data_IF_756996066468
#
_entry.id   IF_756996066468
#
_cell.length_a   1.000
_cell.length_b   1.000
_cell.length_c   1.000
_cell.angle_alpha   90.00
_cell.angle_beta   90.00
_cell.angle_gamma   90.00
#
_symmetry.space_group_name_H-M   'P 1'
#
loop_
_entity.id
_entity.type
_entity.pdbx_description
1 polymer ?
#
# COMPACT_ATOMS: atom_id res chain seq x y z
N UNK A 1 10.87 -23.91 11.03
CA UNK A 1 9.67 -22.01 10.98
C UNK A 1 8.12 -23.20 11.54
N UNK A 2 7.55 -22.99 12.81
CA UNK A 2 6.38 -23.01 12.90
C UNK A 2 5.46 -22.42 12.99
N UNK A 3 4.73 -22.00 12.06
CA UNK A 3 3.51 -21.27 11.77
C UNK A 3 2.67 -21.17 12.88
N UNK A 4 2.69 -20.59 13.48
CA UNK A 4 1.46 -20.33 14.72
C UNK A 4 -0.13 -19.69 14.30
N UNK A 5 -1.22 -20.65 14.03
CA UNK A 5 -1.93 -19.53 13.32
C UNK A 5 -2.87 -18.86 14.37
N UNK A 6 -2.89 -19.34 16.17
CA UNK A 6 -3.35 -18.37 17.34
C UNK A 6 -2.75 -16.98 16.87
N UNK A 7 -1.31 -17.27 17.23
CA UNK A 7 -0.68 -16.32 16.95
C UNK A 7 -0.46 -15.14 16.19
N UNK A 8 -0.65 -15.80 14.86
CA UNK A 8 -1.33 -14.96 13.42
C UNK A 8 -2.55 -13.89 13.77
N UNK A 9 -3.45 -14.55 14.48
CA UNK A 9 -4.94 -14.14 14.74
C UNK A 9 -4.64 -13.09 15.67
N UNK A 10 -4.09 -13.61 16.69
CA UNK A 10 -3.87 -12.17 17.72
C UNK A 10 -2.94 -11.41 17.27
N UNK A 11 -1.90 -11.28 16.28
CA UNK A 11 -1.26 -10.37 15.82
C UNK A 11 -2.00 -9.33 14.59
N UNK A 12 -2.92 -10.02 14.06
CA UNK A 12 -4.12 -9.11 13.16
C UNK A 12 -4.85 -8.70 14.03
N UNK A 13 -5.64 -9.06 14.86
CA UNK A 13 -6.50 -8.25 16.09
C UNK A 13 -5.72 -7.27 16.34
N UNK A 14 -4.49 -7.10 17.20
CA UNK A 14 -3.92 -5.87 17.67
C UNK A 14 -4.16 -5.10 17.00
N UNK A 15 -4.05 -5.23 15.27
CA UNK A 15 -3.95 -4.27 14.10
C UNK A 15 -5.39 -3.52 14.08
N UNK A 16 -6.28 -4.51 13.93
CA UNK A 16 -7.59 -3.93 13.38
C UNK A 16 -8.18 -2.30 13.93
N UNK A 17 -7.81 -1.53 15.37
CA UNK A 17 -8.15 -0.60 15.30
C UNK A 17 -7.81 0.70 14.39
N UNK A 18 -6.23 0.74 14.33
CA UNK A 18 -5.27 1.14 13.25
C UNK A 18 -6.38 1.05 12.00
N UNK A 19 -6.19 0.19 11.38
CA UNK A 19 -6.61 0.05 10.45
C UNK A 19 -8.30 0.50 9.97
N UNK A 20 -8.71 0.73 10.84
CA UNK A 20 -10.13 1.28 11.36
C UNK A 20 -10.69 2.37 10.85
N UNK A 21 -9.08 3.35 11.49
CA UNK A 21 -9.22 4.24 11.75
C UNK A 21 -8.45 4.89 9.98
N UNK A 22 -7.51 4.05 9.37
CA UNK A 22 -6.99 4.35 8.82
C UNK A 22 -8.08 4.16 7.43
N UNK A 23 -8.79 3.26 6.99
CA UNK A 23 -10.10 2.90 6.24
C UNK A 23 -10.57 4.51 6.29
N UNK A 24 -11.22 4.74 7.82
CA UNK A 24 -12.16 5.85 7.40
C UNK A 24 -11.45 6.71 7.18
N UNK A 25 -10.28 7.48 7.67
CA UNK A 25 -9.39 8.89 7.12
C UNK A 25 -8.51 9.00 5.99
N UNK A 26 -8.50 7.43 5.15
CA UNK A 26 -7.79 7.19 3.96
C UNK A 26 -6.08 7.55 4.15
N UNK A 27 -5.82 7.33 5.14
CA UNK A 27 -4.48 7.90 5.43
C UNK A 27 -3.62 7.00 6.66
N UNK A 28 -2.63 6.50 6.28
CA UNK A 28 -1.82 5.88 7.17
C UNK A 28 -0.93 6.48 7.81
N UNK A 29 -0.63 7.58 7.95
CA UNK A 29 -0.09 8.54 8.80
C UNK A 29 -1.03 9.15 9.98
N UNK A 30 -2.18 9.22 9.85
CA UNK A 30 -3.46 9.35 10.88
C UNK A 30 -3.20 8.70 11.92
N UNK A 31 -2.96 6.62 11.57
CA UNK A 31 -2.75 5.42 11.89
C UNK A 31 -1.73 5.69 13.29
N UNK A 32 -0.88 6.58 12.77
CA UNK A 32 0.61 5.99 13.68
C UNK A 32 0.70 5.23 15.10
N UNK A 33 -0.17 6.79 16.19
CA UNK A 33 -0.17 6.36 17.68
C UNK A 33 -0.76 4.77 17.55
N UNK A 34 -1.74 4.40 17.10
CA UNK A 34 -2.59 3.51 17.33
C UNK A 34 -2.06 2.25 16.48
N UNK A 35 -1.32 2.09 15.58
CA UNK A 35 -0.44 1.13 14.67
C UNK A 35 1.20 0.74 15.52
N UNK A 36 1.60 1.65 16.43
CA UNK A 36 2.54 1.32 16.61
C UNK A 36 2.33 0.78 18.36
N UNK A 37 1.55 1.30 18.98
CA UNK A 37 0.39 0.40 19.92
C UNK A 37 0.44 -0.57 19.65
N UNK A 38 0.08 -1.26 18.83
CA UNK A 38 -0.50 -2.66 17.59
C UNK A 38 0.37 -3.26 17.80
N UNK A 39 1.46 -2.73 16.58
CA UNK A 39 2.68 -3.18 16.77
C UNK A 39 3.36 -3.78 17.70
N UNK A 40 3.67 -3.35 18.97
CA UNK A 40 4.55 -3.19 20.16
C UNK A 40 3.93 -4.67 20.89
N UNK A 41 2.50 -4.73 20.57
CA UNK A 41 2.10 -6.14 21.06
C UNK A 41 2.15 -6.97 20.76
N UNK A 42 2.93 -6.83 19.34
CA UNK A 42 2.93 -8.50 18.91
C UNK A 42 4.71 -8.49 18.59
N UNK A 43 5.25 -7.45 19.13
CA UNK A 43 6.64 -7.61 18.90
C UNK A 43 7.43 -8.30 20.03
N UNK A 44 9.05 -8.64 20.05
CA UNK A 44 9.65 -8.71 21.43
C UNK A 44 10.32 -7.47 21.68
N UNK A 45 10.52 -6.40 20.36
CA UNK A 45 12.00 -5.90 20.81
C UNK A 45 10.58 -4.28 20.51
N UNK A 46 10.40 -3.88 21.31
CA UNK A 46 9.38 -2.82 21.42
C UNK A 46 10.14 -1.37 20.83
N UNK A 47 11.73 -1.07 21.27
CA UNK A 47 12.57 0.28 20.71
C UNK A 47 12.63 -0.66 18.93
N UNK A 48 13.07 -1.27 18.59
CA UNK A 48 13.21 -1.35 17.22
C UNK A 48 11.58 -1.36 16.67
N UNK A 49 10.53 -1.35 17.19
CA UNK A 49 9.25 -1.46 16.65
C UNK A 49 8.74 -0.44 16.12
N UNK A 50 9.00 0.45 17.30
CA UNK A 50 9.27 1.76 17.74
C UNK A 50 9.69 2.98 16.32
N UNK A 51 11.23 2.60 15.88
CA UNK A 51 11.67 2.99 15.38
C UNK A 51 11.37 2.75 13.99
N UNK A 52 10.62 1.51 13.59
CA UNK A 52 10.91 0.81 11.97
C UNK A 52 9.57 1.54 11.60
N UNK A 53 8.36 1.78 12.79
CA UNK A 53 6.98 1.51 12.30
C UNK A 53 6.85 3.18 11.27
N UNK A 54 7.20 3.80 11.82
CA UNK A 54 7.32 5.45 11.05
C UNK A 54 7.92 5.65 9.82
N UNK A 55 9.33 4.61 9.50
CA UNK A 55 9.92 4.55 8.21
C UNK A 55 9.21 3.92 7.24
N UNK A 56 8.15 2.98 7.67
CA UNK A 56 7.69 1.91 6.89
C UNK A 56 6.09 2.28 6.74
N UNK A 57 5.54 3.22 7.08
CA UNK A 57 4.59 4.17 6.91
C UNK A 57 4.27 4.63 5.52
N UNK A 58 4.75 4.70 5.40
CA UNK A 58 4.86 5.64 4.08
C UNK A 58 5.75 4.94 2.77
N UNK A 59 6.67 4.23 3.25
CA UNK A 59 7.66 3.58 1.95
C UNK A 59 6.24 1.68 1.61
N UNK A 60 6.11 1.44 2.92
CA UNK A 60 5.88 -0.16 2.42
C UNK A 60 4.56 0.34 2.19
N UNK A 61 3.26 0.80 0.97
CA UNK A 61 2.16 0.65 0.70
C UNK A 61 1.65 -0.93 -0.49
N UNK A 62 1.69 -2.09 0.45
CA UNK A 62 1.39 -2.93 -0.51
C UNK A 62 -0.14 -2.42 -1.09
N UNK A 63 -1.00 -2.34 -0.43
CA UNK A 63 -2.76 -1.74 -1.09
C UNK A 63 -2.42 -1.19 -2.40
N UNK A 64 -1.45 0.10 -2.10
CA UNK A 64 -1.69 0.75 -3.95
C UNK A 64 -1.16 0.35 -4.72
N UNK A 65 0.62 -0.72 -4.43
CA UNK A 65 1.23 -0.92 -4.93
C UNK A 65 0.70 -2.23 -6.17
N UNK A 66 -0.41 -2.98 -5.78
CA UNK A 66 -1.32 -3.98 -6.41
C UNK A 66 -2.36 -3.22 -7.05
N UNK A 67 -2.82 -2.61 -5.99
CA UNK A 67 -4.34 -1.88 -6.27
C UNK A 67 -4.20 -1.20 -7.74
N UNK A 68 -3.41 0.20 -8.09
CA UNK A 68 -3.07 1.00 -9.06
C UNK A 68 -2.87 -0.07 -10.49
N UNK A 69 -1.58 -0.64 -10.61
CA UNK A 69 -1.20 -1.57 -11.50
C UNK A 69 -2.60 -2.09 -12.26
N UNK A 70 -3.67 -2.99 -11.00
CA UNK A 70 -4.25 -4.13 -11.04
C UNK A 70 -5.78 -3.19 -12.05
N UNK A 71 -6.11 -2.09 -11.38
CA UNK A 71 -7.21 -1.16 -11.70
C UNK A 71 -6.70 -0.69 -13.35
N UNK A 72 -5.69 0.00 -13.82
CA UNK A 72 -4.64 -0.19 -14.85
C UNK A 72 -4.89 -0.54 -15.89
N UNK A 73 -4.22 -2.14 -15.59
CA UNK A 73 -4.25 -3.11 -16.59
C UNK A 73 -5.83 -3.56 -16.56
N UNK A 74 -7.06 -3.51 -15.86
CA UNK A 74 -7.88 -4.19 -15.80
C UNK A 74 -8.58 -3.49 -16.62
N UNK A 75 -8.55 -1.99 -16.59
CA UNK A 75 -9.46 -0.85 -17.74
C UNK A 75 -8.95 -0.70 -18.96
N UNK A 76 -7.32 -0.91 -19.16
CA UNK A 76 -6.93 -1.71 -20.39
C UNK A 76 -7.31 -2.36 -21.25
N UNK A 77 -7.56 -3.65 -20.80
CA UNK A 77 -7.68 -5.13 -21.13
C UNK A 77 -9.65 -4.37 -21.44
N UNK A 78 -10.11 -4.20 -20.82
CA UNK A 78 -11.60 -3.60 -21.00
C UNK A 78 -12.22 -2.95 -22.25
N UNK A 79 -11.22 -1.81 -22.41
CA UNK A 79 -11.06 -1.07 -23.48
C UNK A 79 -10.41 -1.33 -24.66
N UNK A 80 -9.28 -1.94 -25.18
CA UNK A 80 -8.12 -2.13 -26.01
C UNK A 80 -8.56 -3.70 -26.23
N UNK A 81 -9.29 -4.60 -25.58
CA UNK A 81 -9.08 -6.32 -25.71
C UNK A 81 -8.51 -6.97 -25.76
N UNK A 82 -6.68 -6.21 -25.19
CA UNK A 82 -5.99 -6.80 -25.16
C UNK A 82 -5.04 -6.79 -24.38
N UNK A 83 -4.13 -6.89 -23.91
CA UNK A 83 -2.82 -6.75 -23.15
C UNK A 83 -2.30 -5.55 -23.71
N UNK A 84 -1.32 -4.33 -22.70
CA UNK A 84 -0.52 -3.78 -23.13
C UNK A 84 0.95 -4.00 -23.34
N UNK A 85 1.63 -3.67 -24.46
CA UNK A 85 3.19 -3.97 -24.66
C UNK A 85 3.46 -4.05 -23.66
N UNK A 86 4.64 -5.20 -23.50
CA UNK A 86 6.09 -4.96 -22.32
C UNK A 86 6.19 -3.83 -22.05
N UNK A 87 6.80 -3.09 -22.91
CA UNK A 87 7.42 -1.56 -23.47
C UNK A 87 6.74 -0.91 -22.43
N UNK A 88 5.85 -0.52 -22.99
CA UNK A 88 4.53 0.30 -22.31
C UNK A 88 4.63 0.04 -20.97
N UNK A 89 4.16 -1.38 -20.26
CA UNK A 89 3.60 -1.42 -19.10
C UNK A 89 4.78 -1.22 -17.96
N UNK A 90 6.06 -1.69 -18.58
CA UNK A 90 7.61 -1.55 -18.10
C UNK A 90 7.89 -0.27 -17.57
N UNK A 91 7.56 0.89 -18.94
CA UNK A 91 7.43 2.53 -18.75
C UNK A 91 6.48 2.54 -17.97
N UNK A 92 5.52 2.56 -17.43
CA UNK A 92 4.35 2.36 -16.52
C UNK A 92 4.68 2.35 -15.18
N UNK A 93 5.14 1.18 -15.15
CA UNK A 93 5.51 0.69 -14.01
C UNK A 93 6.72 0.99 -12.99
N UNK A 94 7.66 1.41 -13.92
CA UNK A 94 9.36 2.26 -13.54
C UNK A 94 8.36 3.63 -12.81
N UNK A 95 7.84 4.37 -14.13
CA UNK A 95 7.50 5.65 -13.63
C UNK A 95 6.40 5.90 -12.07
N UNK A 96 5.22 4.49 -12.43
CA UNK A 96 4.27 4.10 -11.04
C UNK A 96 5.38 4.24 -9.32
N UNK A 97 6.19 3.87 -9.40
CA UNK A 97 7.38 3.23 -8.39
C UNK A 97 7.77 4.91 -8.26
N UNK A 98 8.77 5.80 -9.16
CA UNK A 98 8.94 6.59 -9.09
C UNK A 98 8.31 7.56 -8.42
N UNK A 99 6.98 7.76 -8.97
CA UNK A 99 5.90 8.58 -8.51
C UNK A 99 5.30 8.18 -6.98
N UNK A 100 5.49 6.97 -6.74
CA UNK A 100 4.62 6.92 -5.58
C UNK A 100 5.43 7.29 -4.66
N UNK A 101 6.95 7.04 -4.57
CA UNK A 101 7.77 7.79 -3.63
C UNK A 101 7.93 9.23 -3.59
N UNK A 102 7.39 9.49 -4.46
CA UNK A 102 7.37 11.38 -4.35
C UNK A 102 5.64 12.15 -3.90
N UNK A 103 4.87 10.94 -3.63
CA UNK A 103 3.35 11.38 -3.81
C UNK A 103 3.10 10.74 -2.05
N UNK A 104 4.13 10.43 -0.95
CA UNK A 104 3.90 10.44 0.33
C UNK A 104 3.31 10.81 0.75
N UNK A 105 2.40 10.49 1.57
CA UNK A 105 1.17 11.47 2.44
C UNK A 105 0.03 12.11 2.07
N UNK A 106 -0.06 12.15 0.85
CA UNK A 106 -1.34 12.78 -0.15
C UNK A 106 -2.16 11.96 0.22
N UNK A 107 -3.26 12.02 0.60
CA UNK A 107 -4.47 11.04 0.60
C UNK A 107 -5.27 11.51 -1.19
N UNK A 108 -5.47 10.50 -1.19
CA UNK A 108 -6.19 10.03 -2.89
C UNK A 108 -5.08 11.25 -3.87
N UNK A 109 -3.70 11.69 -3.93
CA UNK A 109 -2.69 11.92 -4.71
C UNK A 109 -1.85 11.00 -5.62
N UNK A 110 -2.07 10.29 -5.11
CA UNK A 110 -1.23 8.97 -5.66
C UNK A 110 -1.49 9.01 -7.22
N UNK A 111 -2.78 8.48 -7.42
CA UNK A 111 -3.60 8.49 -8.85
C UNK A 111 -3.58 9.62 -9.33
N UNK A 112 -3.89 11.27 -8.80
CA UNK A 112 -3.74 12.41 -9.73
C UNK A 112 -2.26 12.65 -10.17
N UNK A 113 -1.95 12.15 -9.52
CA UNK A 113 -0.11 12.22 -9.78
C UNK A 113 0.24 11.13 -11.59
N UNK A 114 -0.30 10.50 -11.35
CA UNK A 114 -0.08 9.39 -12.10
C UNK A 114 -1.32 9.63 -13.28
N UNK A 115 -2.13 10.30 -13.55
CA UNK A 115 -2.65 10.31 -14.29
C UNK A 115 -1.70 10.30 -16.48
N UNK A 116 -1.32 11.81 -15.70
CA UNK A 116 -0.14 11.94 -16.89
C UNK A 116 0.26 10.88 -17.46
N UNK A 117 1.21 10.17 -16.76
CA UNK A 117 1.76 8.55 -16.92
C UNK A 117 0.96 8.05 -17.49
N UNK A 118 -0.51 7.54 -17.40
CA UNK A 118 -1.59 6.69 -17.84
C UNK A 118 -2.00 6.81 -19.20
N UNK A 119 -1.91 8.21 -19.06
CA UNK A 119 -2.30 9.06 -20.66
C UNK A 119 -1.13 8.97 -21.62
N UNK A 120 0.19 8.98 -21.20
CA UNK A 120 1.40 8.90 -21.75
C UNK A 120 2.21 7.26 -22.28
N UNK A 121 1.73 6.23 -21.45
CA UNK A 121 2.38 5.03 -21.27
C UNK A 121 1.24 4.14 -21.98
N UNK A 122 0.13 4.54 -21.41
CA UNK A 122 -0.81 2.90 -21.36
C UNK A 122 -2.25 4.24 -22.15
N UNK A 123 -2.12 4.97 -23.11
CA UNK A 123 -2.65 5.58 -24.14
C UNK A 123 -4.26 5.73 -23.48
N UNK A 124 -4.54 6.23 -21.86
CA UNK A 124 -6.10 6.47 -21.77
C UNK A 124 -5.90 7.71 -21.99
N UNK A 125 -7.62 7.49 -22.92
CA UNK A 125 -8.19 8.73 -22.81
C UNK A 125 -8.71 9.12 -21.67
N UNK A 126 -9.40 10.67 -21.55
CA UNK A 126 -9.82 11.36 -20.99
C UNK A 126 -11.13 10.58 -19.80
N UNK A 127 -11.84 9.83 -20.33
CA UNK A 127 -12.90 8.93 -20.10
C UNK A 127 -12.23 7.99 -19.17
N UNK A 128 -11.42 6.78 -19.75
CA UNK A 128 -10.93 6.31 -18.84
C UNK A 128 -9.99 6.78 -17.71
N UNK A 129 -9.33 7.56 -17.62
CA UNK A 129 -8.22 9.15 -16.61
C UNK A 129 -9.55 9.37 -15.56
N UNK A 130 -11.05 9.70 -16.00
CA UNK A 130 -11.99 9.52 -14.96
C UNK A 130 -12.82 8.86 -14.26
N UNK A 131 -12.46 7.45 -14.90
CA UNK A 131 -13.06 5.98 -14.59
C UNK A 131 -11.88 5.91 -13.29
N UNK A 132 -10.62 5.30 -13.67
CA UNK A 132 -9.83 4.92 -12.93
C UNK A 132 -9.30 5.96 -11.96
N UNK A 133 -9.87 7.25 -11.76
CA UNK A 133 -9.81 7.83 -10.37
C UNK A 133 -11.01 8.35 -9.86
N UNK A 134 -11.89 7.64 -10.14
CA UNK A 134 -12.77 7.45 -9.54
C UNK A 134 -13.23 5.76 -8.71
N UNK A 135 -12.44 4.61 -9.40
CA UNK A 135 -12.90 3.70 -8.61
C UNK A 135 -11.27 3.77 -7.84
N UNK A 136 -10.41 4.61 -7.65
CA UNK A 136 -8.99 4.79 -6.62
C UNK A 136 -9.50 5.17 -5.89
N UNK A 137 -10.33 6.31 -5.58
CA UNK A 137 -11.10 7.04 -4.58
C UNK A 137 -12.41 6.22 -3.76
N UNK A 138 -13.12 5.48 -4.32
CA UNK A 138 -13.41 4.19 -4.21
C UNK A 138 -12.97 3.14 -3.24
N UNK A 139 -11.68 2.76 -3.54
CA UNK A 139 -10.99 1.84 -3.17
C UNK A 139 -9.73 1.98 -2.14
N UNK A 140 -9.37 3.25 -2.23
CA UNK A 140 -8.55 3.92 -1.73
C UNK A 140 -8.45 3.30 -0.10
N UNK A 141 -9.71 3.32 0.67
CA UNK A 141 -9.67 2.94 2.07
C UNK A 141 -9.29 1.50 2.55
N UNK A 142 -9.90 0.50 1.52
CA UNK A 142 -9.16 -1.02 1.05
C UNK A 142 -7.43 -0.81 1.11
N UNK A 143 -7.09 -0.10 -0.13
CA UNK A 143 -5.49 -0.20 0.24
C UNK A 143 -4.64 0.18 1.55
N UNK A 144 -5.31 1.56 2.05
CA UNK A 144 -4.84 2.25 3.18
C UNK A 144 -4.91 0.83 4.21
N UNK A 145 -6.28 0.14 4.57
CA UNK A 145 -6.28 -0.70 5.40
C UNK A 145 -5.33 -1.85 5.58
N UNK A 146 -5.15 -2.04 4.31
CA UNK A 146 -4.05 -3.19 3.75
C UNK A 146 -2.62 -2.59 4.15
N UNK A 147 -2.40 -1.48 3.91
CA UNK A 147 -1.07 -1.21 4.07
C UNK A 147 -1.11 -1.00 5.34
N UNK A 148 -1.73 -0.80 6.74
CA UNK A 148 -1.86 -0.65 7.37
C UNK A 148 -1.08 -2.29 8.42
N UNK A 149 -2.21 -3.03 7.46
CA UNK A 149 -2.10 -4.77 8.30
C UNK A 149 -0.51 -4.95 7.79
N UNK A 150 -0.07 -4.96 6.93
CA UNK A 150 0.95 -4.78 6.52
C UNK A 150 1.80 -4.53 7.33
N UNK A 151 2.14 -3.25 7.57
CA UNK A 151 2.84 -2.45 8.24
C UNK A 151 3.29 -2.86 10.25
N UNK A 152 1.85 -3.21 10.67
CA UNK A 152 1.51 -3.71 11.60
C UNK A 152 2.35 -5.39 11.80
N UNK A 153 2.55 -6.03 10.78
CA UNK A 153 2.74 -7.22 10.80
C UNK A 153 4.47 -7.16 10.53
N UNK A 154 4.80 -6.66 9.96
CA UNK A 154 6.27 -6.54 9.35
C UNK A 154 7.11 -6.51 10.26
N UNK A 155 7.36 -5.62 11.58
CA UNK A 155 8.03 -5.74 12.50
C UNK A 155 8.66 -7.15 13.10
N UNK A 156 7.34 -8.41 12.88
CA UNK A 156 7.96 -9.50 13.85
C UNK A 156 8.87 -10.22 12.68
N UNK A 157 8.52 -9.64 11.03
CA UNK A 157 9.46 -10.44 10.49
C UNK A 157 10.71 -10.24 10.73
N UNK A 158 10.65 -8.70 10.33
CA UNK A 158 12.24 -7.55 10.53
C UNK A 158 12.94 -8.39 11.54
N UNK A 159 12.37 -8.33 13.00
CA UNK A 159 12.85 -8.77 14.19
C UNK A 159 13.72 -9.79 14.23
N UNK A 160 12.98 -11.07 13.42
CA UNK A 160 13.47 -12.48 13.34
C UNK A 160 15.20 -12.15 12.16
N UNK A 161 15.08 -11.42 11.39
CA UNK A 161 15.96 -11.69 10.27
C UNK A 161 16.94 -10.61 10.92
N UNK A 162 16.54 -9.78 11.62
CA UNK A 162 17.45 -8.58 12.48
C UNK A 162 18.16 -9.75 13.71
N UNK A 163 17.38 -10.26 14.17
CA UNK A 163 18.61 -11.52 15.36
C UNK A 163 19.13 -12.35 14.60
N UNK A 164 19.18 -12.62 13.67
CA UNK A 164 19.63 -13.59 12.75
C UNK A 164 21.36 -13.10 11.92
N UNK A 165 21.09 -11.78 11.93
CA UNK A 165 22.31 -10.72 11.17
C UNK A 165 23.42 -10.10 12.55
N UNK A 166 22.74 -10.07 13.53
CA UNK A 166 23.65 -9.96 14.50
C UNK A 166 24.55 -11.05 15.42
#
# INVERSE_FOLDING_TARGET
MSFNIKRTILAIQNIIPAAIIGFSTMSSAATLPVLTSGAMKNSKDHELTQSIIPSITNTHMLGDALGIPLMALSLYVLQYHNMPEFSAYLTFAISYVLAKFAAAGIPGGTIIVMIPVLESSLQFTPEMSGIILMMYILFDPFCTAFNIFGNGLFPIVFEKIWQRLK
#
